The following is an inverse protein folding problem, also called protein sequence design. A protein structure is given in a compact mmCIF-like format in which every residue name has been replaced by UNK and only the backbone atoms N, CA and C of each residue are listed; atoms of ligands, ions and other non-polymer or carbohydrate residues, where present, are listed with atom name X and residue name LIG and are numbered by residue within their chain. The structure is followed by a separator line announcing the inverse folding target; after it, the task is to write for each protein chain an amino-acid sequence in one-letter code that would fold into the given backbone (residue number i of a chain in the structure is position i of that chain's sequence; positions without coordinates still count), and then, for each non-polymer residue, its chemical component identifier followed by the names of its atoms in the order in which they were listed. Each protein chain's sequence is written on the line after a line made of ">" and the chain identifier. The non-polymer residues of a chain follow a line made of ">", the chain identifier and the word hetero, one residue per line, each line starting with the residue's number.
data_IF_298679315824
#
_entry.id   IF_298679315824
#
_cell.length_a   1.000
_cell.length_b   1.000
_cell.length_c   1.000
_cell.angle_alpha   90.00
_cell.angle_beta   90.00
_cell.angle_gamma   90.00
#
_symmetry.space_group_name_H-M   'P 1'
#
loop_
_entity.id
_entity.type
_entity.pdbx_description
1 polymer ?
#
# COMPACT_ATOMS: atom_id res chain seq x y z
N UNK A 1 6.74 -11.38 23.57
CA UNK A 1 7.38 -11.26 21.18
C UNK A 1 7.91 -9.55 21.25
N UNK A 2 9.11 -9.83 20.82
CA UNK A 2 9.68 -8.45 20.47
C UNK A 2 10.15 -8.55 18.82
N UNK A 3 10.05 -7.26 18.21
CA UNK A 3 9.93 -6.86 17.05
C UNK A 3 11.61 -6.11 17.28
N UNK A 4 12.00 -5.70 15.93
CA UNK A 4 13.36 -4.92 15.67
C UNK A 4 13.35 -4.73 14.47
N UNK A 5 13.18 -3.15 14.09
CA UNK A 5 13.42 -2.64 12.84
C UNK A 5 14.51 -1.84 12.61
N UNK A 6 15.15 -1.64 11.38
CA UNK A 6 16.41 -1.15 11.19
C UNK A 6 16.05 -0.55 9.77
N UNK A 7 15.69 0.58 9.55
CA UNK A 7 15.50 1.44 8.61
C UNK A 7 17.19 2.32 8.24
N UNK A 8 17.12 2.47 7.02
CA UNK A 8 18.70 2.45 5.84
C UNK A 8 18.59 3.06 4.47
N UNK A 9 18.60 3.53 3.91
CA UNK A 9 19.08 3.51 2.78
C UNK A 9 20.35 3.46 2.24
N UNK A 10 19.61 2.06 1.36
CA UNK A 10 20.55 1.32 1.04
C UNK A 10 20.99 1.68 -0.53
N UNK A 11 20.48 2.81 -0.97
CA UNK A 11 20.70 3.37 -2.31
C UNK A 11 19.97 4.89 -2.23
N UNK A 12 20.22 5.70 -3.26
CA UNK A 12 19.85 7.13 -3.01
C UNK A 12 17.89 7.38 -3.11
N UNK A 13 17.42 6.20 -3.62
CA UNK A 13 16.11 6.04 -3.89
C UNK A 13 15.56 4.68 -3.02
N UNK A 14 16.36 3.95 -2.45
CA UNK A 14 15.76 2.83 -2.12
C UNK A 14 15.91 2.73 -0.26
N UNK A 15 15.02 2.65 0.13
CA UNK A 15 15.49 2.43 1.52
C UNK A 15 14.79 0.79 1.87
N UNK A 16 15.46 0.71 2.56
CA UNK A 16 15.30 -0.71 3.32
C UNK A 16 15.16 -0.74 4.63
N UNK A 17 14.29 -1.54 5.01
CA UNK A 17 13.36 -1.59 6.34
C UNK A 17 13.83 -3.23 7.15
N UNK A 18 15.21 -3.55 7.83
CA UNK A 18 15.03 -4.72 8.05
C UNK A 18 14.36 -4.71 9.51
N UNK A 19 13.46 -6.10 9.42
CA UNK A 19 13.00 -6.76 10.43
C UNK A 19 13.48 -7.87 10.96
N UNK A 20 12.94 -7.90 12.36
CA UNK A 20 13.84 -9.20 12.88
C UNK A 20 12.78 -9.12 13.94
N UNK A 21 11.70 -10.47 14.41
CA UNK A 21 11.12 -11.25 14.85
C UNK A 21 11.11 -12.17 16.03
N UNK A 22 11.35 -11.70 17.51
CA UNK A 22 11.53 -12.74 18.35
C UNK A 22 10.22 -13.51 19.02
N UNK A 23 10.02 -14.62 18.75
CA UNK A 23 8.81 -14.67 19.29
C UNK A 23 8.55 -15.68 19.63
N UNK A 24 9.11 -16.92 20.81
CA UNK A 24 9.85 -17.76 21.16
C UNK A 24 8.54 -18.94 21.47
N UNK A 25 7.70 -18.83 21.68
CA UNK A 25 6.42 -19.27 22.09
C UNK A 25 5.43 -19.83 20.47
N UNK A 26 5.97 -18.83 19.57
CA UNK A 26 4.88 -18.72 17.93
C UNK A 26 5.84 -19.30 17.35
N UNK A 27 7.39 -19.29 17.08
CA UNK A 27 8.12 -19.29 16.25
C UNK A 27 9.28 -20.68 16.69
N UNK A 28 9.38 -21.26 16.27
CA UNK A 28 10.20 -21.82 16.41
C UNK A 28 12.26 -21.36 15.91
N UNK A 29 12.02 -20.06 15.53
CA UNK A 29 13.55 -19.28 15.03
C UNK A 29 13.14 -18.07 15.25
N UNK A 30 13.91 -17.15 15.77
CA UNK A 30 13.93 -15.71 15.13
C UNK A 30 13.82 -15.64 13.61
N UNK A 31 12.68 -14.83 13.07
CA UNK A 31 12.03 -14.51 12.14
C UNK A 31 12.90 -13.23 11.38
N UNK A 32 13.46 -13.22 10.28
CA UNK A 32 13.78 -12.15 9.75
C UNK A 32 13.69 -11.89 7.95
N UNK A 33 13.18 -10.72 7.41
CA UNK A 33 12.80 -10.43 6.42
C UNK A 33 13.11 -8.73 6.18
N UNK A 34 13.11 -8.49 4.98
CA UNK A 34 13.83 -6.70 4.21
C UNK A 34 12.62 -6.60 3.64
N UNK A 35 11.96 -5.58 3.97
CA UNK A 35 10.96 -4.53 3.42
C UNK A 35 12.08 -3.42 2.15
N UNK A 36 11.30 -3.89 1.33
CA UNK A 36 11.95 -2.32 0.14
C UNK A 36 11.35 -1.40 -0.51
N UNK A 37 11.16 -0.36 -0.43
CA UNK A 37 10.67 0.63 -0.70
C UNK A 37 11.28 1.84 -1.40
N UNK A 38 11.05 1.68 -3.02
CA UNK A 38 11.46 2.80 -3.69
C UNK A 38 10.59 4.00 -3.92
N UNK A 39 11.87 4.93 -3.85
CA UNK A 39 11.31 6.52 -3.43
C UNK A 39 10.64 6.93 -5.40
N UNK A 40 9.27 6.93 -5.27
CA UNK A 40 8.76 7.68 -6.71
C UNK A 40 8.87 9.02 -6.14
N UNK A 41 9.63 9.95 -7.43
CA UNK A 41 10.45 11.08 -7.94
C UNK A 41 8.84 11.84 -8.20
N UNK A 42 8.07 11.02 -8.85
CA UNK A 42 6.41 11.51 -9.52
C UNK A 42 5.82 12.13 -8.70
N UNK A 43 5.09 12.67 -7.90
CA UNK A 43 4.13 12.76 -7.07
C UNK A 43 2.95 12.22 -7.44
N UNK A 44 2.96 10.72 -7.49
CA UNK A 44 1.86 9.77 -8.11
C UNK A 44 1.63 9.45 -6.55
N UNK A 45 0.11 9.03 -6.06
CA UNK A 45 -0.14 8.32 -5.16
C UNK A 45 -0.59 7.42 -5.46
N UNK A 46 0.42 6.60 -5.73
CA UNK A 46 0.64 5.18 -6.19
C UNK A 46 0.84 4.25 -5.25
N UNK A 47 -0.18 3.36 -4.87
CA UNK A 47 -0.52 2.36 -4.06
C UNK A 47 -0.62 1.22 -4.68
N UNK A 48 0.76 0.56 -4.77
CA UNK A 48 1.32 0.13 -5.87
C UNK A 48 1.08 -1.78 -5.36
N UNK A 49 0.91 -1.68 -4.07
CA UNK A 49 0.58 -3.06 -3.46
C UNK A 49 -0.35 -2.54 -2.00
N UNK A 50 -1.88 -3.09 -2.50
CA UNK A 50 -2.27 -3.09 -0.99
C UNK A 50 -4.21 -4.00 -1.24
N UNK A 51 -3.65 -5.58 -1.21
CA UNK A 51 -4.40 -6.38 -1.12
C UNK A 51 -6.08 -6.08 0.02
N UNK A 52 -6.56 -5.13 -0.17
CA UNK A 52 -8.08 -4.99 0.48
C UNK A 52 -9.08 -5.14 0.00
N UNK A 53 -9.96 -5.98 -0.97
CA UNK A 53 -10.73 -6.15 -1.82
C UNK A 53 -12.84 -5.73 -0.49
N UNK A 54 -13.47 -4.81 -1.08
CA UNK A 54 -13.74 -4.14 -2.60
C UNK A 54 -15.05 -3.37 -2.16
N UNK A 55 -14.46 -1.86 -3.34
CA UNK A 55 -15.40 -0.65 -2.82
C UNK A 55 -14.55 0.07 -3.52
N UNK A 56 -13.89 -0.43 -5.21
CA UNK A 56 -13.38 0.55 -6.15
C UNK A 56 -13.30 1.42 -5.97
N UNK A 57 -12.21 2.50 -5.57
CA UNK A 57 -13.01 3.66 -5.53
C UNK A 57 -12.11 4.54 -6.86
N UNK A 58 -11.99 5.41 -7.46
CA UNK A 58 -11.70 6.32 -8.60
C UNK A 58 -11.42 7.65 -8.05
N UNK A 59 -10.21 8.27 -8.52
CA UNK A 59 -9.31 9.20 -8.33
C UNK A 59 -10.82 10.14 -9.05
N UNK A 60 -10.83 11.40 -8.43
CA UNK A 60 -11.58 12.55 -8.82
C UNK A 60 -11.31 13.80 -8.52
N UNK A 61 -11.94 14.52 -8.88
CA UNK A 61 -11.47 16.15 -7.87
C UNK A 61 -13.05 16.55 -7.44
N UNK A 62 -13.04 17.29 -7.27
CA UNK A 62 -14.34 17.75 -6.11
C UNK A 62 -14.23 19.29 -6.62
N UNK A 63 -15.80 20.09 -5.98
CA UNK A 63 -15.99 21.35 -6.50
C UNK A 63 -14.72 22.44 -6.09
N UNK A 64 -13.81 22.34 -5.10
CA UNK A 64 -12.56 22.69 -3.92
C UNK A 64 -10.86 22.32 -4.86
N UNK A 65 -11.17 21.93 -6.06
CA UNK A 65 -10.30 21.15 -6.36
C UNK A 65 -8.93 20.01 -5.54
N UNK A 66 -9.82 19.93 -4.96
CA UNK A 66 -8.96 18.56 -4.05
C UNK A 66 -9.22 16.83 -4.50
N UNK A 67 -8.72 16.05 -4.59
CA UNK A 67 -8.20 14.92 -5.08
C UNK A 67 -9.07 14.15 -4.19
N UNK A 68 -9.90 13.30 -4.71
CA UNK A 68 -10.66 12.54 -4.24
C UNK A 68 -11.31 11.11 -4.51
N UNK A 69 -11.45 10.18 -3.19
CA UNK A 69 -11.83 8.45 -3.99
C UNK A 69 -13.16 8.69 -4.23
N UNK A 70 -13.79 8.14 -4.88
CA UNK A 70 -15.07 7.72 -5.29
C UNK A 70 -15.12 6.77 -5.47
N UNK A 71 -16.38 6.13 -4.97
CA UNK A 71 -16.53 4.44 -5.03
C UNK A 71 -16.86 4.36 -6.74
N UNK A 72 -16.68 3.12 -7.20
CA UNK A 72 -16.92 3.11 -8.83
C UNK A 72 -18.31 2.31 -8.37
N UNK A 73 -19.60 3.04 -9.44
CA UNK A 73 -20.59 2.24 -8.96
C UNK A 73 -20.63 0.94 -9.82
N UNK A 74 -21.15 -0.18 -9.55
CA UNK A 74 -21.81 -1.28 -9.90
C UNK A 74 -23.19 -1.79 -10.35
N UNK A 75 -22.92 -2.49 -11.32
CA UNK A 75 -24.35 -3.16 -11.62
C UNK A 75 -24.89 -4.19 -10.64
N UNK A 76 -25.71 -4.66 -9.83
CA UNK A 76 -26.34 -5.58 -9.06
C UNK A 76 -25.75 -7.10 -9.61
N UNK A 77 -25.40 -7.07 -10.44
CA UNK A 77 -24.83 -8.33 -11.01
C UNK A 77 -23.50 -8.16 -10.89
N UNK A 78 -23.10 -7.12 -9.97
CA UNK A 78 -21.07 -7.37 -9.90
C UNK A 78 -20.38 -6.54 -10.63
N UNK A 79 -20.73 -6.35 -12.57
CA UNK A 79 -19.69 -5.46 -12.93
C UNK A 79 -19.52 -4.20 -13.21
N UNK A 80 -18.48 -3.28 -13.35
CA UNK A 80 -18.84 -1.82 -12.77
C UNK A 80 -19.62 -1.50 -14.42
N UNK A 81 -20.18 -0.52 -13.95
CA UNK A 81 -21.11 0.96 -14.66
C UNK A 81 -19.84 1.59 -15.93
N UNK A 82 -19.97 1.51 -16.90
CA UNK A 82 -19.45 2.39 -17.41
C UNK A 82 -19.60 3.78 -17.08
N UNK A 83 -18.24 4.32 -17.32
CA UNK A 83 -18.77 6.24 -16.86
C UNK A 83 -19.56 7.11 -18.01
N UNK A 84 -20.41 7.60 -17.66
CA UNK A 84 -21.46 8.70 -18.49
C UNK A 84 -19.95 9.29 -19.38
N UNK A 85 -20.06 9.83 -20.62
CA UNK A 85 -19.48 10.78 -21.37
C UNK A 85 -19.88 12.32 -21.60
#
# INVERSE_FOLDING_TARGET
>A
MKIIERMHLAEPDILHDDLEILAPHVLTAPWKTTRIFFRQRARKFDIVEGVCLQGNYSERVDADGNHVFVEIARHPWGNIIAPKR
#
